data_IF_074050561540
#
_entry.id   IF_074050561540
#
_cell.length_a   1.000
_cell.length_b   1.000
_cell.length_c   1.000
_cell.angle_alpha   90.00
_cell.angle_beta   90.00
_cell.angle_gamma   90.00
#
_symmetry.space_group_name_H-M   'P 1'
#
loop_
_entity.id
_entity.type
_entity.pdbx_description
1 polymer ?
#
# COMPACT_ATOMS: atom_id res chain seq x y z
N UNK A 1 2.37 25.01 31.23
CA UNK A 1 1.83 25.58 29.78
C UNK A 1 2.56 24.17 28.54
N UNK A 2 3.73 24.05 28.72
CA UNK A 2 3.82 23.02 27.78
C UNK A 2 3.45 21.73 28.05
N UNK A 3 3.27 21.19 29.09
CA UNK A 3 2.82 19.71 29.06
C UNK A 3 0.78 19.69 29.03
N UNK A 4 0.66 20.71 29.13
CA UNK A 4 -1.05 20.23 28.78
C UNK A 4 -0.92 20.64 26.96
N UNK A 5 -0.45 21.50 26.35
CA UNK A 5 -0.26 21.55 24.44
C UNK A 5 -0.04 20.56 23.84
N UNK A 6 0.73 19.33 24.68
CA UNK A 6 1.40 17.80 24.44
C UNK A 6 0.09 16.67 24.48
N UNK A 7 -0.57 17.21 25.04
CA UNK A 7 -2.07 16.47 25.48
C UNK A 7 -3.07 16.57 24.51
N UNK A 8 -2.96 17.87 24.69
CA UNK A 8 -4.29 18.30 23.61
C UNK A 8 -3.71 17.62 22.16
N UNK A 9 -2.20 18.18 21.38
CA UNK A 9 -1.92 17.72 20.45
C UNK A 9 -1.85 16.27 19.94
N UNK A 10 -1.31 15.38 21.20
CA UNK A 10 -1.37 14.04 21.25
C UNK A 10 -3.20 13.30 20.89
N UNK A 11 -4.10 13.98 21.90
CA UNK A 11 -5.45 13.47 21.48
C UNK A 11 -5.91 14.25 19.99
N UNK A 12 -5.56 14.80 19.62
CA UNK A 12 -6.31 15.51 18.00
C UNK A 12 -5.72 14.67 17.16
N UNK A 13 -4.36 13.88 17.48
CA UNK A 13 -3.63 13.03 16.42
C UNK A 13 -4.70 11.79 16.67
N UNK A 14 -4.56 11.72 17.83
CA UNK A 14 -5.12 10.09 18.38
C UNK A 14 -6.52 10.29 17.83
N UNK A 15 -7.73 11.02 17.68
CA UNK A 15 -8.97 11.16 17.28
C UNK A 15 -9.15 11.13 15.91
N UNK A 16 -8.37 12.12 15.25
CA UNK A 16 -7.80 12.40 13.42
C UNK A 16 -7.49 10.67 12.89
N UNK A 17 -6.84 9.81 13.95
CA UNK A 17 -6.49 8.38 13.29
C UNK A 17 -7.39 7.92 13.22
N UNK A 18 -8.06 7.70 14.11
CA UNK A 18 -9.35 6.91 14.77
C UNK A 18 -10.36 7.39 13.78
N UNK A 19 -10.59 8.81 13.43
CA UNK A 19 -11.55 8.98 12.12
C UNK A 19 -11.09 8.52 10.85
N UNK A 20 -9.95 8.22 10.08
CA UNK A 20 -9.26 7.88 9.13
C UNK A 20 -9.69 6.84 8.98
N UNK A 21 -9.45 5.62 10.38
CA UNK A 21 -9.14 4.49 9.99
C UNK A 21 -10.78 3.78 9.87
N UNK A 22 -11.73 4.67 11.01
CA UNK A 22 -12.70 4.34 10.52
C UNK A 22 -13.63 4.36 9.41
N UNK A 23 -13.54 5.50 8.55
CA UNK A 23 -13.54 6.00 7.40
C UNK A 23 -13.47 5.16 6.35
N UNK A 24 -11.95 4.55 6.55
CA UNK A 24 -11.71 3.49 5.58
C UNK A 24 -12.18 1.99 5.79
N UNK A 25 -12.06 2.06 7.30
CA UNK A 25 -12.91 0.54 7.30
C UNK A 25 -14.37 0.31 6.86
N UNK A 26 -14.93 1.56 6.39
CA UNK A 26 -16.40 1.56 5.87
C UNK A 26 -16.08 1.07 4.75
N UNK A 27 -15.52 1.46 4.03
CA UNK A 27 -15.16 1.79 2.10
C UNK A 27 -14.59 0.19 1.91
N UNK A 28 -13.74 -0.34 2.93
CA UNK A 28 -12.82 -1.59 2.62
C UNK A 28 -14.12 -2.67 2.60
N UNK A 29 -14.73 -2.59 3.73
CA UNK A 29 -16.28 -3.17 3.84
C UNK A 29 -16.81 -3.48 2.44
N UNK A 30 -17.15 -2.43 2.05
CA UNK A 30 -18.14 -2.20 0.73
C UNK A 30 -17.50 -3.16 -0.46
N UNK A 31 -16.27 -3.56 -0.24
CA UNK A 31 -14.92 -4.10 -1.62
C UNK A 31 -14.62 -5.50 -1.33
N UNK A 32 -14.19 -5.34 0.35
CA UNK A 32 -13.67 -6.76 0.37
C UNK A 32 -14.21 -7.25 2.02
N UNK A 33 -15.08 -8.04 2.39
CA UNK A 33 -15.36 -7.70 3.51
C UNK A 33 -14.48 -9.07 4.23
N UNK A 34 -13.70 -9.52 3.70
CA UNK A 34 -12.45 -10.59 4.17
C UNK A 34 -11.37 -9.93 4.98
N UNK A 35 -10.77 -8.42 3.87
CA UNK A 35 -10.37 -7.76 4.45
C UNK A 35 -10.50 -6.82 5.72
N UNK A 36 -11.36 -6.64 5.65
CA UNK A 36 -12.69 -5.89 6.81
C UNK A 36 -12.08 -6.66 7.72
N UNK A 37 -12.47 -7.90 8.10
CA UNK A 37 -12.52 -9.17 8.85
C UNK A 37 -11.20 -9.00 9.19
N UNK A 38 -10.30 -9.08 8.56
CA UNK A 38 -8.32 -9.12 9.02
C UNK A 38 -8.40 -7.82 10.00
N UNK A 39 -9.00 -6.37 9.23
CA UNK A 39 -8.28 -5.62 9.90
C UNK A 39 -9.04 -5.17 11.09
N UNK A 40 -9.98 -6.06 11.33
CA UNK A 40 -11.28 -5.93 12.64
C UNK A 40 -10.38 -6.99 14.00
N UNK A 41 -9.82 -8.13 13.50
CA UNK A 41 -9.25 -9.26 14.43
C UNK A 41 -7.94 -8.69 14.58
N UNK A 42 -7.28 -8.34 14.07
CA UNK A 42 -5.78 -7.95 14.40
C UNK A 42 -5.75 -6.77 15.23
N UNK A 43 -5.43 -6.98 16.52
CA UNK A 43 -5.07 -6.64 18.16
C UNK A 43 -4.07 -6.61 18.57
N UNK A 44 -2.58 -6.39 17.66
CA UNK A 44 -1.32 -6.92 18.60
C UNK A 44 -0.50 -5.62 17.55
N UNK A 45 1.00 -5.97 18.76
CA UNK A 45 2.06 -4.92 18.57
C UNK A 45 2.29 -5.39 16.59
N UNK A 46 2.22 -4.23 16.42
CA UNK A 46 3.01 -4.19 14.40
C UNK A 46 4.36 -4.09 15.00
N UNK A 47 4.80 -4.60 13.81
CA UNK A 47 6.24 -4.69 13.39
C UNK A 47 6.56 -3.53 12.36
N UNK A 48 5.59 -2.73 12.28
CA UNK A 48 5.75 -1.61 11.53
C UNK A 48 5.72 -0.52 12.47
N UNK A 49 6.14 1.00 12.07
CA UNK A 49 6.34 2.18 12.94
C UNK A 49 6.02 3.43 11.53
N UNK A 50 5.73 4.48 12.18
CA UNK A 50 5.40 5.82 11.22
C UNK A 50 7.01 6.95 11.32
N UNK A 51 7.37 6.80 10.59
CA UNK A 51 8.61 7.90 10.59
C UNK A 51 8.52 9.41 9.85
N UNK A 52 9.06 10.06 10.13
CA UNK A 52 9.13 11.01 8.95
C UNK A 52 10.66 11.26 8.14
N UNK A 53 10.76 10.70 7.45
CA UNK A 53 11.79 11.27 6.25
C UNK A 53 12.23 12.60 6.46
N UNK A 54 13.58 12.89 5.73
CA UNK A 54 14.72 13.90 5.71
C UNK A 54 13.51 15.38 5.22
N UNK A 55 12.55 14.62 4.42
CA UNK A 55 12.05 15.95 3.60
C UNK A 55 10.91 16.22 4.18
N UNK A 56 9.83 15.83 5.68
CA UNK A 56 9.27 16.04 6.54
C UNK A 56 7.68 14.88 5.72
N UNK A 57 8.12 13.93 5.13
CA UNK A 57 6.84 13.02 4.66
C UNK A 57 7.08 12.21 5.12
N UNK A 58 5.80 11.18 5.62
CA UNK A 58 5.75 10.18 6.59
C UNK A 58 6.54 8.90 5.89
N UNK A 59 7.25 8.26 6.02
CA UNK A 59 7.66 6.88 6.00
C UNK A 59 6.94 5.79 6.79
N UNK A 60 7.36 4.54 6.29
CA UNK A 60 7.59 3.44 7.24
C UNK A 60 8.52 2.77 7.88
N UNK A 61 8.83 2.67 9.00
CA UNK A 61 9.95 2.06 9.50
C UNK A 61 9.19 0.24 9.34
N UNK A 62 10.06 -0.93 8.90
CA UNK A 62 9.36 -2.20 9.01
C UNK A 62 10.84 -2.46 10.10
N UNK A 63 10.20 -3.84 11.10
CA UNK A 63 11.17 -4.11 11.71
C UNK A 63 11.25 -5.80 10.86
N UNK A 64 12.68 -6.07 10.70
CA UNK A 64 12.62 -7.68 10.10
C UNK A 64 14.04 -7.92 10.58
N UNK A 65 13.76 -9.39 11.27
CA UNK A 65 15.01 -9.84 11.92
C UNK A 65 15.72 -8.94 12.73
N UNK A 66 14.91 -8.44 13.36
CA UNK A 66 16.01 -7.20 14.42
C UNK A 66 16.43 -6.18 13.60
N UNK A 67 16.58 -6.52 12.27
CA UNK A 67 16.65 -4.85 11.69
C UNK A 67 15.36 -4.39 10.97
N UNK A 68 16.14 -2.83 11.35
CA UNK A 68 15.47 -2.02 10.80
C UNK A 68 15.27 -1.24 9.52
N UNK A 69 14.55 -1.35 8.51
CA UNK A 69 13.72 -1.41 7.27
C UNK A 69 13.16 -0.25 6.24
N UNK A 70 13.21 0.58 6.09
CA UNK A 70 12.56 1.96 5.49
C UNK A 70 11.52 1.01 3.98
N UNK A 71 10.32 1.48 4.38
CA UNK A 71 9.59 1.20 2.87
C UNK A 71 9.62 2.06 1.75
N UNK A 72 9.76 3.34 2.36
CA UNK A 72 9.69 4.48 1.01
C UNK A 72 11.60 4.71 1.53
N UNK A 73 11.84 6.05 0.40
CA UNK A 73 13.17 7.08 0.17
C UNK A 73 12.87 7.95 1.57
N UNK A 74 13.89 7.44 2.03
CA UNK A 74 14.65 8.40 3.63
C UNK A 74 14.79 9.94 2.92
N UNK A 75 15.29 10.06 1.68
CA UNK A 75 15.01 11.21 1.04
C UNK A 75 14.52 11.84 0.31
N UNK A 76 13.91 11.52 -0.38
CA UNK A 76 12.57 12.05 -1.23
C UNK A 76 11.59 11.45 -2.03
N UNK A 77 10.46 10.67 -1.59
CA UNK A 77 9.49 9.77 -1.60
C UNK A 77 8.57 10.33 -3.15
N UNK A 78 8.94 11.83 -3.20
CA UNK A 78 8.48 12.57 -4.25
C UNK A 78 9.20 11.75 -5.62
N UNK A 79 10.20 11.76 -5.56
CA UNK A 79 11.25 11.69 -6.59
C UNK A 79 11.05 10.24 -7.04
N UNK A 80 11.27 9.40 -5.46
CA UNK A 80 11.22 8.00 -5.93
C UNK A 80 9.78 7.85 -6.57
N UNK A 81 8.47 8.20 -6.05
CA UNK A 81 7.44 8.44 -6.48
C UNK A 81 7.01 8.43 -8.12
N UNK A 82 8.04 9.33 -8.78
CA UNK A 82 8.07 10.12 -9.79
C UNK A 82 8.60 9.53 -10.98
N UNK A 83 9.82 8.74 -10.51
CA UNK A 83 10.83 7.42 -10.92
C UNK A 83 9.43 6.53 -11.31
N UNK A 84 9.19 5.44 -10.48
CA UNK A 84 8.16 4.74 -10.47
C UNK A 84 7.41 4.45 -11.57
N UNK A 85 6.72 5.90 -11.45
CA UNK A 85 5.26 6.01 -12.11
C UNK A 85 5.78 6.19 -13.58
N UNK A 86 6.73 6.85 -14.16
CA UNK A 86 7.02 7.26 -14.76
C UNK A 86 7.56 5.87 -16.00
N UNK A 87 8.46 5.07 -15.52
CA UNK A 87 8.88 3.27 -15.54
C UNK A 87 7.89 2.66 -15.72
N UNK A 88 6.59 3.18 -15.06
CA UNK A 88 5.37 2.43 -14.87
C UNK A 88 4.44 2.30 -16.50
N UNK A 89 4.66 3.45 -17.06
CA UNK A 89 3.68 3.91 -18.33
C UNK A 89 4.42 4.18 -19.43
N UNK A 90 6.06 3.64 -19.25
CA UNK A 90 6.90 3.65 -20.66
C UNK A 90 6.55 2.73 -21.32
N UNK A 91 5.66 1.87 -21.34
CA UNK A 91 4.74 0.66 -22.25
C UNK A 91 3.63 0.96 -22.57
N UNK A 92 3.22 0.13 -23.67
CA UNK A 92 1.37 0.61 -23.67
C UNK A 92 0.67 -1.13 -22.80
N UNK A 93 1.03 -0.78 -22.10
CA UNK A 93 0.28 -2.52 -20.85
C UNK A 93 -0.90 -1.88 -21.02
N UNK A 94 -2.37 -3.05 -20.88
CA UNK A 94 -3.37 -2.60 -20.22
C UNK A 94 -3.74 -2.76 -18.76
N UNK A 95 -2.90 -3.33 -18.23
CA UNK A 95 -2.88 -3.54 -17.00
C UNK A 95 -1.55 -3.65 -16.35
N UNK A 96 -1.41 -2.83 -14.99
CA UNK A 96 -0.10 -2.54 -14.59
C UNK A 96 -0.70 -3.41 -12.96
N UNK A 97 0.93 -4.30 -12.72
CA UNK A 97 0.19 -5.04 -11.29
C UNK A 97 1.57 -4.47 -10.28
N UNK A 98 1.06 -3.65 -9.73
CA UNK A 98 2.28 -3.15 -8.67
C UNK A 98 2.47 -4.14 -6.98
N UNK A 99 3.63 -4.62 -6.92
CA UNK A 99 4.21 -5.32 -5.72
C UNK A 99 4.30 -4.45 -5.18
N UNK A 100 3.73 -4.34 -4.02
CA UNK A 100 4.02 -3.11 -2.62
C UNK A 100 2.71 -1.87 -2.58
N UNK A 101 2.49 -1.63 -1.51
CA UNK A 101 1.97 -0.81 -1.54
C UNK A 101 2.32 0.80 -0.15
N UNK A 102 2.58 0.25 0.72
CA UNK A 102 3.07 1.30 1.38
C UNK A 102 2.60 2.15 2.16
N UNK A 103 2.80 3.28 2.20
CA UNK A 103 1.73 4.51 2.35
C UNK A 103 0.90 5.18 0.90
N UNK A 104 1.24 4.12 0.07
CA UNK A 104 0.49 4.46 -1.06
C UNK A 104 1.14 5.58 -1.77
N UNK A 105 2.27 6.12 -2.26
CA UNK A 105 2.82 7.75 -2.77
C UNK A 105 2.93 6.76 -4.13
N UNK A 106 3.65 5.86 -4.41
CA UNK A 106 3.77 5.21 -5.38
C UNK A 106 2.76 4.67 -6.58
N UNK A 107 1.70 4.30 -5.57
CA UNK A 107 0.31 4.01 -6.24
C UNK A 107 -0.25 4.77 -6.58
N UNK A 108 -0.62 6.19 -6.19
CA UNK A 108 -1.22 7.04 -6.22
C UNK A 108 -1.21 8.04 -7.63
N UNK A 109 0.70 8.03 -7.62
CA UNK A 109 1.25 8.15 -8.71
C UNK A 109 1.07 8.09 -10.02
N UNK A 110 1.36 6.40 -9.98
CA UNK A 110 0.62 5.74 -11.29
C UNK A 110 -0.46 5.89 -11.68
N UNK A 111 -1.81 5.30 -10.53
CA UNK A 111 -2.70 5.61 -11.03
C UNK A 111 -3.36 7.12 -11.47
N UNK A 112 -3.31 8.15 -10.72
CA UNK A 112 -3.67 9.21 -11.18
C UNK A 112 -3.07 9.88 -12.64
N UNK A 113 -1.66 9.15 -12.86
CA UNK A 113 -1.51 9.79 -14.19
C UNK A 113 -1.98 9.01 -15.54
N UNK A 114 -2.97 7.92 -15.64
CA UNK A 114 -3.43 7.09 -16.73
C UNK A 114 -4.54 6.36 -15.83
N UNK A 115 -5.81 7.21 -15.70
CA UNK A 115 -7.19 6.99 -14.95
C UNK A 115 -7.74 5.55 -15.20
N UNK A 116 -7.44 5.49 -16.54
CA UNK A 116 -8.26 4.54 -17.50
C UNK A 116 -7.57 3.20 -17.21
N UNK A 117 -6.45 3.11 -17.10
CA UNK A 117 -5.43 1.51 -17.03
C UNK A 117 -6.48 0.53 -15.66
N UNK A 118 -6.35 -0.26 -16.10
CA UNK A 118 -6.58 -1.11 -14.97
C UNK A 118 -5.15 -1.32 -14.28
N UNK A 119 -5.49 -1.86 -12.73
CA UNK A 119 -4.19 -2.02 -12.18
C UNK A 119 -4.87 -2.87 -10.81
N UNK A 120 -3.78 -3.74 -10.69
CA UNK A 120 -3.97 -4.30 -9.69
C UNK A 120 -2.83 -4.24 -8.51
N UNK A 121 -3.24 -4.26 -7.15
CA UNK A 121 -2.11 -3.54 -5.91
C UNK A 121 -1.69 -4.99 -5.09
N UNK A 122 -0.96 -5.50 -4.62
CA UNK A 122 -0.52 -6.19 -3.99
C UNK A 122 0.40 -5.96 -2.94
N UNK A 123 0.17 -5.90 -1.68
CA UNK A 123 0.91 -5.60 -0.74
C UNK A 123 0.24 -7.06 0.24
N UNK A 124 1.91 -7.75 0.52
CA UNK A 124 1.98 -8.91 1.23
C UNK A 124 2.00 -9.03 2.64
N UNK A 125 2.69 -7.84 3.24
CA UNK A 125 2.33 -7.81 4.65
C UNK A 125 1.78 -6.57 5.06
N UNK A 126 0.57 -7.42 6.14
CA UNK A 126 -0.08 -7.05 6.60
C UNK A 126 -0.43 -6.12 7.44
N UNK A 127 0.94 -5.54 8.11
CA UNK A 127 0.70 -4.86 9.11
C UNK A 127 1.00 -3.71 8.29
N UNK A 128 1.87 -3.48 7.06
CA UNK A 128 1.90 -2.50 6.24
C UNK A 128 0.42 -1.68 5.84
N UNK A 129 -0.09 -2.81 5.45
CA UNK A 129 -1.30 -2.22 4.84
C UNK A 129 -2.55 -1.91 6.20
N UNK A 130 -2.34 -2.04 6.93
CA UNK A 130 -3.00 -1.38 8.51
C UNK A 130 -2.64 -0.16 8.51
N UNK A 131 -1.28 -0.05 8.64
CA UNK A 131 -1.12 0.99 9.00
C UNK A 131 -1.11 2.30 8.21
N UNK A 132 -1.05 1.63 6.72
CA UNK A 132 -1.64 2.62 5.41
C UNK A 132 -3.13 3.27 5.81
N UNK A 133 -4.14 1.83 6.18
CA UNK A 133 -5.69 2.39 6.49
C UNK A 133 -5.93 2.73 7.64
N UNK A 134 -4.72 3.03 8.42
CA UNK A 134 -4.76 3.96 9.82
C UNK A 134 -4.49 5.63 9.33
N UNK A 135 -3.90 5.91 8.34
CA UNK A 135 -2.83 6.58 8.38
C UNK A 135 -3.65 7.43 7.37
N UNK A 136 -3.65 7.11 6.14
CA UNK A 136 -3.90 7.54 4.71
C UNK A 136 -5.46 7.43 4.57
N UNK A 137 -6.11 8.36 3.89
CA UNK A 137 -7.63 8.08 3.16
C UNK A 137 -7.57 7.23 2.31
N UNK A 138 -8.36 5.89 2.33
CA UNK A 138 -8.04 5.05 1.21
C UNK A 138 -8.88 5.40 0.33
N UNK A 139 -10.10 5.97 0.61
CA UNK A 139 -10.91 6.85 -0.25
C UNK A 139 -10.47 7.07 -1.22
N UNK A 140 -9.16 7.56 -1.58
CA UNK A 140 -9.12 8.04 -2.73
C UNK A 140 -8.57 6.76 -3.61
N UNK A 141 -8.66 5.69 -3.40
CA UNK A 141 -8.23 4.45 -4.58
C UNK A 141 -9.68 3.98 -5.05
N UNK A 142 -10.73 4.34 -3.84
CA UNK A 142 -11.93 3.59 -4.12
C UNK A 142 -13.13 4.82 -5.20
N UNK A 143 -12.78 6.18 -4.68
CA UNK A 143 -13.98 7.16 -5.32
C UNK A 143 -13.45 8.00 -6.43
N UNK A 144 -12.36 7.56 -7.20
CA UNK A 144 -11.98 7.71 -8.33
C UNK A 144 -12.67 6.47 -9.54
N UNK A 145 -13.23 7.33 -10.91
CA UNK A 145 -13.44 6.02 -11.41
C UNK A 145 -12.02 5.18 -12.01
N UNK A 146 -11.14 4.72 -11.18
CA UNK A 146 -10.20 3.97 -11.26
C UNK A 146 -10.45 2.17 -11.16
N UNK A 147 -10.10 1.80 -12.33
CA UNK A 147 -10.40 0.36 -12.35
C UNK A 147 -9.00 -0.59 -11.47
N UNK A 148 -9.04 -0.49 -10.11
CA UNK A 148 -8.32 -0.97 -9.36
C UNK A 148 -8.57 -2.66 -8.60
N UNK A 149 -7.96 -3.29 -8.14
CA UNK A 149 -8.04 -4.85 -7.42
C UNK A 149 -6.96 -4.56 -6.46
N UNK A 150 -7.53 -4.90 -5.14
CA UNK A 150 -6.57 -5.43 -4.20
C UNK A 150 -5.85 -6.80 -3.94
N UNK A 151 -4.87 -6.87 -3.75
CA UNK A 151 -4.57 -8.51 -3.30
C UNK A 151 -3.57 -8.41 -1.52
N UNK A 152 -4.15 -8.61 -0.48
CA UNK A 152 -3.56 -8.15 0.33
C UNK A 152 -3.46 -9.85 1.26
N UNK A 153 -2.14 -10.14 1.19
CA UNK A 153 -1.89 -11.67 1.11
C UNK A 153 -0.26 -11.82 1.18
N UNK A 154 0.11 -12.75 2.33
CA UNK A 154 1.35 -13.11 2.53
C UNK A 154 2.35 -13.68 1.40
N UNK A 155 1.69 -14.84 1.59
CA UNK A 155 1.93 -16.46 1.08
C UNK A 155 2.08 -16.15 -0.70
N UNK A 156 3.07 -16.75 -1.18
CA UNK A 156 2.94 -16.80 -2.84
C UNK A 156 2.10 -17.55 -3.67
N UNK A 157 1.54 -18.76 -2.69
CA UNK A 157 0.55 -19.51 -3.63
C UNK A 157 -0.67 -18.39 -3.20
N UNK A 158 -1.00 -18.44 -2.64
CA UNK A 158 -2.54 -17.63 -2.58
C UNK A 158 -2.22 -16.12 -3.00
N UNK A 159 -1.43 -15.54 -3.31
CA UNK A 159 -1.06 -14.29 -4.03
C UNK A 159 -1.15 -14.69 -5.64
N UNK A 160 -0.33 -15.67 -6.08
CA UNK A 160 -0.84 -16.20 -7.48
C UNK A 160 -2.02 -16.69 -7.84
N UNK A 161 -2.82 -17.36 -7.10
CA UNK A 161 -4.27 -17.45 -7.06
C UNK A 161 -4.98 -16.62 -7.42
N UNK A 162 -5.14 -15.67 -6.56
CA UNK A 162 -5.77 -13.88 -6.22
C UNK A 162 -5.49 -13.78 -7.90
N UNK A 163 -4.41 -13.15 -7.74
CA UNK A 163 -3.48 -12.79 -9.27
C UNK A 163 -4.33 -12.92 -10.36
N UNK A 164 -3.97 -14.27 -10.63
CA UNK A 164 -4.67 -14.83 -11.87
C UNK A 164 -6.40 -14.74 -11.81
N UNK A 165 -7.05 -14.93 -10.44
CA UNK A 165 -8.75 -14.94 -10.71
C UNK A 165 -8.71 -13.25 -11.29
N UNK A 166 -7.94 -12.28 -10.78
CA UNK A 166 -7.93 -10.81 -11.28
C UNK A 166 -7.94 -10.21 -12.60
N UNK A 167 -7.01 -11.08 -13.28
CA UNK A 167 -6.15 -10.87 -14.50
C UNK A 167 -7.53 -11.75 -15.45
N UNK A 168 -8.02 -12.77 -15.19
CA UNK A 168 -9.45 -13.53 -15.92
C UNK A 168 -10.08 -12.58 -15.62
N UNK A 169 -10.79 -11.57 -14.71
CA UNK A 169 -12.05 -10.88 -14.78
C UNK A 169 -11.21 -9.78 -15.55
N UNK A 170 -10.60 -9.46 -15.69
CA UNK A 170 -9.83 -8.71 -16.22
C UNK A 170 -9.60 -8.67 -17.71
N UNK A 171 -9.39 -10.07 -18.20
CA UNK A 171 -9.79 -10.61 -19.36
C UNK A 171 -8.44 -9.62 -20.51
N UNK A 172 -7.15 -9.49 -19.74
CA UNK A 172 -6.18 -9.35 -20.85
C UNK A 172 -5.29 -9.06 -20.11
N UNK A 173 -3.95 -10.34 -20.93
CA UNK A 173 -2.55 -10.30 -20.41
C UNK A 173 -1.22 -9.52 -20.96
N UNK A 174 -2.08 -8.14 -21.23
CA UNK A 174 -0.85 -7.01 -21.34
C UNK A 174 -0.37 -6.61 -20.28
N UNK A 175 0.60 -7.10 -19.44
CA UNK A 175 0.67 -6.64 -18.20
C UNK A 175 1.91 -6.08 -17.95
N UNK A 176 2.17 -5.16 -17.08
CA UNK A 176 3.59 -4.74 -16.68
C UNK A 176 3.50 -4.93 -15.26
N UNK A 177 4.50 -5.35 -14.66
CA UNK A 177 4.98 -5.52 -13.58
C UNK A 177 6.30 -4.43 -12.79
N UNK A 178 5.58 -3.55 -11.69
CA UNK A 178 6.14 -2.78 -11.19
C UNK A 178 6.10 -3.41 -9.93
N UNK A 179 7.56 -3.39 -9.12
CA UNK A 179 7.78 -4.00 -7.82
C UNK A 179 8.37 -2.67 -7.19
N UNK A 180 7.94 -2.20 -5.94
CA UNK A 180 8.69 -1.63 -4.86
C UNK A 180 9.79 -1.86 -4.48
N UNK A 181 10.56 -0.74 -4.19
CA UNK A 181 12.05 -1.20 -3.76
C UNK A 181 12.08 -1.52 -2.97
N UNK A 182 11.32 -1.28 -1.55
CA UNK A 182 11.73 -2.35 0.10
C UNK A 182 11.09 -3.72 -0.62
N UNK A 183 10.23 -4.50 -1.08
CA UNK A 183 9.79 -5.23 -1.36
C UNK A 183 10.80 -6.70 -1.94
N UNK A 184 11.34 -5.96 -3.60
CA UNK A 184 12.68 -6.34 -4.17
C UNK A 184 13.51 -6.44 -3.42
N UNK A 185 13.81 -5.96 -2.30
CA UNK A 185 14.90 -6.65 -1.17
C UNK A 185 14.31 -7.46 0.04
N UNK A 186 13.23 -7.43 -0.26
CA UNK A 186 12.86 -8.68 1.77
C UNK A 186 11.50 -9.72 1.01
N UNK A 187 11.08 -9.37 -0.12
CA UNK A 187 10.28 -10.17 -0.53
C UNK A 187 10.77 -11.07 -2.35
N UNK A 188 11.94 -11.28 -1.94
CA UNK A 188 12.44 -11.89 -3.66
C UNK A 188 11.79 -13.23 -3.72
N UNK A 189 12.01 -13.99 -2.66
CA UNK A 189 11.61 -15.09 -2.95
C UNK A 189 9.91 -15.78 -3.31
N UNK A 190 8.99 -14.68 -2.90
CA UNK A 190 7.83 -14.73 -3.13
C UNK A 190 7.43 -14.15 -4.59
N UNK A 191 8.18 -12.69 -5.16
CA UNK A 191 7.78 -12.31 -6.39
C UNK A 191 8.36 -13.04 -7.40
N UNK A 192 9.69 -13.89 -6.86
CA UNK A 192 10.11 -14.84 -8.03
C UNK A 192 9.09 -15.86 -8.12
N UNK A 193 8.42 -16.53 -6.99
CA UNK A 193 6.85 -17.87 -7.35
C UNK A 193 6.33 -16.53 -8.23
N UNK A 194 5.82 -15.38 -7.54
CA UNK A 194 4.49 -14.82 -8.13
C UNK A 194 4.86 -14.32 -9.99
N UNK A 195 5.74 -13.89 -10.00
CA UNK A 195 6.66 -13.84 -11.70
C UNK A 195 6.79 -14.86 -12.65
N UNK A 196 7.05 -15.96 -12.07
CA UNK A 196 7.20 -17.11 -12.67
C UNK A 196 6.12 -17.76 -13.85
#
# INVERSE_FOLDING_TARGET
MYLYDNKLKVFEVINKVSKIYNKNLQEIKKISIDIYRQLKKEKGETSVKIKLNKSGQKNIIKIHNDSEYLVHSNYDVKLQSKVICDYAHQDDNEVIVVFGMGLGYEVHEIIKKAPKKKYIIIEPEFDIFKLMVENIDFTKYLNGNYDIKFIIREQSEFICNDLMTKLNEINSWNIKFIILPYHRYIHKNIIDNVLK
#
